data_IF_855775130222
#
_entry.id   IF_855775130222
#
_cell.length_a   1.000
_cell.length_b   1.000
_cell.length_c   1.000
_cell.angle_alpha   90.00
_cell.angle_beta   90.00
_cell.angle_gamma   90.00
#
_symmetry.space_group_name_H-M   'P 1'
#
loop_
_entity.id
_entity.type
_entity.pdbx_description
1 polymer ?
#
# COMPACT_ATOMS: atom_id res chain seq x y z
N UNK A 1 -4.88 3.55 16.31
CA UNK A 1 -5.49 2.26 15.74
C UNK A 1 -5.13 1.27 16.34
N UNK A 2 -5.30 0.07 17.30
CA UNK A 2 -4.39 -0.97 18.03
C UNK A 2 -4.18 -2.29 16.87
N UNK A 3 -2.74 -2.53 16.72
CA UNK A 3 -2.35 -3.43 15.92
C UNK A 3 -1.83 -4.49 16.27
N UNK A 4 -1.46 -5.30 15.51
CA UNK A 4 -0.30 -6.59 15.43
C UNK A 4 0.85 -6.80 14.74
N UNK A 5 1.76 -6.07 15.39
CA UNK A 5 2.63 -7.10 14.49
C UNK A 5 3.02 -8.39 14.09
N UNK A 6 3.98 -8.64 13.22
CA UNK A 6 3.82 -10.30 12.62
C UNK A 6 4.94 -11.08 13.82
N UNK A 7 5.40 -10.34 14.36
CA UNK A 7 5.74 -10.88 16.12
C UNK A 7 4.85 -11.44 17.10
N UNK A 8 3.94 -10.85 16.74
CA UNK A 8 2.70 -10.80 17.66
C UNK A 8 2.88 -9.98 18.87
N UNK A 9 3.76 -8.95 18.86
CA UNK A 9 3.38 -7.75 19.58
C UNK A 9 2.30 -6.94 19.12
N UNK A 10 2.02 -6.26 20.15
CA UNK A 10 0.60 -5.13 20.27
C UNK A 10 1.74 -3.75 20.00
N UNK A 11 0.83 -3.33 19.36
CA UNK A 11 0.93 -1.34 19.49
C UNK A 11 -0.12 -0.38 19.35
N UNK A 12 0.23 0.43 19.27
CA UNK A 12 -0.55 1.51 18.97
C UNK A 12 -0.21 2.39 17.60
N UNK A 13 -0.96 1.81 16.45
CA UNK A 13 -0.72 2.32 15.47
C UNK A 13 -1.15 3.94 15.06
N UNK A 14 -0.16 4.78 15.01
CA UNK A 14 -0.49 5.98 14.37
C UNK A 14 -0.67 6.48 13.02
N UNK A 15 -1.67 6.09 12.70
CA UNK A 15 -1.84 6.09 11.31
C UNK A 15 -1.19 8.30 11.01
N UNK A 16 0.39 7.98 10.14
CA UNK A 16 0.80 8.98 9.81
C UNK A 16 0.96 9.01 7.95
N UNK A 17 1.20 10.03 7.37
CA UNK A 17 1.36 10.05 5.95
C UNK A 17 0.79 11.17 5.39
N UNK A 18 1.04 11.39 4.31
CA UNK A 18 0.15 13.00 3.42
C UNK A 18 -0.88 12.43 3.39
N UNK A 19 -1.93 13.74 3.68
CA UNK A 19 -3.31 13.72 3.22
C UNK A 19 -3.06 13.88 1.21
N UNK A 20 -4.05 12.91 0.69
CA UNK A 20 -3.94 12.90 -0.86
C UNK A 20 -4.06 14.47 -1.03
N UNK A 21 -5.14 15.36 -0.48
CA UNK A 21 -5.04 16.87 -0.66
C UNK A 21 -4.55 17.84 -0.75
N UNK A 22 -3.05 17.57 -0.16
CA UNK A 22 -2.08 18.09 0.44
C UNK A 22 -0.45 17.57 -0.28
N UNK A 23 -0.47 15.82 -0.71
CA UNK A 23 0.42 15.96 -1.14
C UNK A 23 0.75 16.23 -2.24
N UNK A 24 2.42 17.31 -2.63
CA UNK A 24 3.26 17.87 -3.31
C UNK A 24 4.20 16.48 -4.25
N UNK A 25 4.41 16.00 -3.68
CA UNK A 25 5.66 14.99 -3.76
C UNK A 25 5.46 14.17 -4.91
N UNK A 26 6.20 13.70 -5.92
CA UNK A 26 6.30 13.16 -7.16
C UNK A 26 6.08 11.63 -7.37
N UNK A 27 4.80 10.96 -7.94
CA UNK A 27 4.59 9.91 -7.64
C UNK A 27 5.14 9.54 -8.89
N UNK A 28 4.80 8.10 -8.32
CA UNK A 28 4.79 7.32 -10.44
C UNK A 28 3.47 7.60 -11.03
N UNK A 29 3.23 7.55 -12.50
CA UNK A 29 2.25 7.59 -13.38
C UNK A 29 0.62 6.94 -12.42
N UNK A 30 1.09 5.26 -12.04
CA UNK A 30 0.11 4.26 -11.92
C UNK A 30 -0.23 4.90 -10.09
N UNK A 31 0.57 5.56 -9.23
CA UNK A 31 -0.01 5.84 -8.23
C UNK A 31 -1.00 7.48 -8.52
N UNK A 32 -0.44 8.45 -8.99
CA UNK A 32 -1.28 9.03 -9.23
C UNK A 32 -2.82 8.38 -9.95
N UNK A 33 -2.79 7.91 -10.67
CA UNK A 33 -4.10 7.05 -11.50
C UNK A 33 -5.24 6.84 -10.31
N UNK A 34 -4.43 5.75 -9.05
CA UNK A 34 -5.09 5.25 -8.35
C UNK A 34 -5.48 6.24 -7.36
N UNK A 35 -4.94 7.70 -7.19
CA UNK A 35 -5.21 8.26 -6.40
C UNK A 35 -6.13 9.14 -7.07
N UNK A 36 -6.91 9.34 -8.14
CA UNK A 36 -7.41 10.02 -8.56
C UNK A 36 -9.23 8.99 -8.95
N UNK A 37 -8.85 7.48 -8.47
CA UNK A 37 -10.00 7.11 -9.13
C UNK A 37 -10.56 6.67 -7.39
N UNK A 38 -9.38 7.10 -6.10
CA UNK A 38 -9.84 6.65 -5.04
C UNK A 38 -10.40 7.93 -4.67
N UNK A 39 -10.14 9.23 -5.32
CA UNK A 39 -11.38 10.41 -4.86
C UNK A 39 -12.43 10.39 -5.51
N UNK A 40 -12.37 10.10 -6.45
CA UNK A 40 -13.49 9.79 -7.50
C UNK A 40 -14.91 8.91 -6.72
N UNK A 41 -13.94 7.63 -6.25
CA UNK A 41 -15.29 6.76 -5.57
C UNK A 41 -15.56 7.37 -3.85
N UNK A 42 -14.37 7.71 -3.59
CA UNK A 42 -14.49 7.94 -2.07
C UNK A 42 -14.06 10.10 -1.40
N UNK A 43 -15.20 10.58 -2.32
CA UNK A 43 -15.15 12.02 -2.28
C UNK A 43 -15.05 12.62 -0.75
N UNK A 44 -15.97 12.52 0.27
CA UNK A 44 -15.63 12.96 1.32
C UNK A 44 -14.92 12.23 2.41
N UNK A 45 -14.08 11.11 1.56
CA UNK A 45 -13.42 10.36 2.98
C UNK A 45 -11.84 10.72 2.75
N UNK A 46 -11.66 11.00 4.17
CA UNK A 46 -10.07 11.49 4.32
C UNK A 46 -9.02 9.82 3.93
N UNK A 47 -8.43 9.70 2.77
CA UNK A 47 -7.76 8.80 2.46
C UNK A 47 -6.28 9.48 2.52
N UNK A 48 -5.13 8.28 3.43
CA UNK A 48 -3.82 8.96 3.69
C UNK A 48 -3.29 8.36 2.79
N UNK A 49 -1.70 8.43 2.13
CA UNK A 49 -0.93 7.86 1.57
C UNK A 49 0.41 8.17 2.25
N UNK A 50 1.29 6.59 1.85
CA UNK A 50 2.51 6.37 2.15
C UNK A 50 2.61 6.17 3.85
N UNK A 51 1.57 5.28 4.22
CA UNK A 51 1.20 5.08 5.67
C UNK A 51 2.19 4.14 6.12
N UNK A 52 3.23 4.69 7.29
CA UNK A 52 4.15 3.29 7.38
C UNK A 52 3.22 2.39 8.53
N UNK A 53 3.70 1.17 8.20
CA UNK A 53 3.69 0.10 8.80
C UNK A 53 4.67 -0.75 9.74
N UNK A 54 4.11 -0.97 10.93
CA UNK A 54 5.73 -1.55 11.83
C UNK A 54 5.41 -3.28 11.22
N UNK A 55 6.15 -3.86 10.64
CA UNK A 55 5.23 -5.72 10.37
C UNK A 55 6.25 -6.21 11.24
N UNK A 56 8.01 -5.65 11.90
CA UNK A 56 8.34 -6.43 12.59
C UNK A 56 8.98 -5.40 13.66
N UNK A 57 9.67 -6.11 14.92
CA UNK A 57 10.64 -5.06 15.66
C UNK A 57 11.62 -4.29 14.73
N UNK A 58 11.79 -3.19 14.75
CA UNK A 58 12.19 -2.22 13.87
C UNK A 58 12.23 -2.35 12.58
N UNK A 59 11.22 -2.79 12.02
CA UNK A 59 10.98 -2.72 10.11
C UNK A 59 9.85 -2.43 10.49
N UNK A 60 9.64 -1.19 9.39
CA UNK A 60 8.88 -0.05 8.88
C UNK A 60 8.67 -0.37 7.38
N UNK A 61 7.26 -0.70 6.91
CA UNK A 61 7.63 -0.78 5.18
C UNK A 61 6.03 0.31 5.14
N UNK A 62 5.66 0.74 3.88
CA UNK A 62 4.53 1.75 3.66
C UNK A 62 3.61 1.07 3.10
N UNK A 63 2.22 1.68 3.40
CA UNK A 63 1.21 1.12 2.40
C UNK A 63 0.59 2.49 1.44
N UNK A 64 0.63 2.26 0.23
CA UNK A 64 0.37 3.06 -0.46
C UNK A 64 -0.79 4.08 -0.45
N UNK A 65 -1.53 3.52 -0.21
CA UNK A 65 -3.23 4.18 0.50
C UNK A 65 -3.47 3.07 1.82
N UNK A 66 -4.33 3.98 2.13
CA UNK A 66 -5.09 3.53 3.04
C UNK A 66 -6.33 4.59 4.01
N UNK A 67 -7.29 3.61 3.96
CA UNK A 67 -9.20 4.05 4.52
C UNK A 67 -9.39 4.03 5.60
N UNK A 68 -8.94 4.56 6.66
CA UNK A 68 -9.54 4.40 7.70
C UNK A 68 -10.60 3.70 8.58
N UNK A 69 -11.86 4.36 7.86
CA UNK A 69 -13.40 4.45 8.16
C UNK A 69 -13.84 2.98 7.28
N UNK A 70 -13.01 2.21 6.72
CA UNK A 70 -13.57 1.34 6.11
C UNK A 70 -12.54 0.14 6.37
N UNK A 71 -11.30 0.40 6.82
CA UNK A 71 -10.04 -0.50 7.35
C UNK A 71 -9.89 -0.96 6.15
N UNK A 72 -9.26 -0.36 4.74
CA UNK A 72 -8.97 -0.83 3.54
C UNK A 72 -7.59 -0.31 2.97
N UNK A 73 -6.46 -1.06 3.20
CA UNK A 73 -5.16 -0.47 2.29
C UNK A 73 -5.01 -0.68 0.83
N UNK A 74 -4.36 0.02 0.07
CA UNK A 74 -4.39 -0.23 -1.32
C UNK A 74 -2.84 -0.17 -1.56
N UNK A 75 -2.48 -0.94 -2.65
CA UNK A 75 -1.05 -1.40 -2.86
C UNK A 75 -0.67 -1.14 -4.35
N UNK A 76 -0.09 -0.18 -5.35
CA UNK A 76 -0.31 -0.04 -6.88
C UNK A 76 1.25 -0.65 -7.05
N UNK A 77 1.09 -1.89 -7.76
CA UNK A 77 1.97 -2.64 -8.27
C UNK A 77 2.12 -2.26 -9.36
N UNK A 78 3.54 -1.67 -9.53
CA UNK A 78 4.10 -1.39 -11.04
C UNK A 78 4.65 -3.09 -11.37
N UNK A 79 5.32 -2.75 -12.75
CA UNK A 79 6.14 -4.43 -13.36
C UNK A 79 6.94 -4.98 -12.44
N UNK A 80 7.37 -4.00 -11.68
CA UNK A 80 8.79 -4.28 -10.84
C UNK A 80 8.45 -5.07 -9.57
N UNK A 81 7.46 -5.53 -9.41
CA UNK A 81 6.57 -6.21 -8.40
C UNK A 81 6.75 -7.72 -8.77
N UNK A 82 6.51 -8.09 -10.32
CA UNK A 82 6.38 -8.78 -11.06
C UNK A 82 7.57 -9.43 -11.55
N UNK A 83 8.22 -8.54 -11.88
CA UNK A 83 9.52 -9.07 -12.97
C UNK A 83 10.85 -8.15 -12.09
N UNK A 84 11.87 -8.74 -12.34
CA UNK A 84 13.32 -7.99 -11.54
C UNK A 84 13.87 -7.13 -12.75
N UNK A 85 13.68 -5.96 -12.81
CA UNK A 85 14.52 -4.66 -13.26
C UNK A 85 15.43 -4.54 -12.40
N UNK A 86 16.78 -4.74 -13.18
CA UNK A 86 17.71 -4.08 -12.88
C UNK A 86 17.86 -2.61 -11.74
N UNK A 87 16.94 -1.65 -12.63
CA UNK A 87 17.12 -0.57 -12.35
C UNK A 87 16.67 -0.37 -10.45
N UNK A 88 15.56 -1.25 -10.28
CA UNK A 88 14.64 -1.03 -8.76
C UNK A 88 14.86 -2.06 -8.19
N UNK A 89 16.04 -2.87 -8.86
CA UNK A 89 16.03 -4.27 -7.41
C UNK A 89 18.10 -4.06 -7.18
N UNK A 90 18.87 -3.44 -8.10
CA UNK A 90 20.32 -3.69 -8.30
C UNK A 90 20.61 -5.45 -8.60
N UNK A 91 19.97 -6.30 -7.98
CA UNK A 91 20.19 -7.70 -8.11
C UNK A 91 19.05 -8.40 -7.85
N UNK A 92 18.81 -10.25 -8.14
CA UNK A 92 17.99 -11.06 -7.92
C UNK A 92 17.42 -11.27 -6.38
N UNK A 93 18.78 -10.57 -5.49
CA UNK A 93 18.24 -10.62 -4.20
C UNK A 93 17.21 -9.74 -3.57
N UNK A 94 18.02 -8.74 -4.36
CA UNK A 94 16.82 -7.58 -4.16
C UNK A 94 15.44 -7.48 -4.89
N UNK A 95 15.16 -8.07 -5.46
CA UNK A 95 13.82 -8.82 -6.03
C UNK A 95 12.59 -9.24 -4.97
N UNK A 96 13.56 -10.78 -4.72
CA UNK A 96 12.96 -11.41 -3.94
C UNK A 96 12.78 -10.89 -2.57
N UNK A 97 13.51 -9.81 -1.93
CA UNK A 97 13.66 -9.23 -0.81
C UNK A 97 12.36 -8.23 -0.81
N UNK A 98 12.29 -7.17 -2.07
CA UNK A 98 10.79 -6.82 -2.38
C UNK A 98 9.77 -7.80 -2.24
N UNK A 99 9.12 -8.97 -3.11
CA UNK A 99 8.59 -9.79 -3.31
C UNK A 99 8.15 -10.22 -1.65
N UNK A 100 9.64 -10.25 -0.50
CA UNK A 100 9.00 -10.56 0.42
C UNK A 100 8.62 -9.42 1.78
N UNK A 101 8.72 -8.27 1.18
CA UNK A 101 8.02 -6.64 1.95
C UNK A 101 6.51 -7.17 1.59
N UNK A 102 6.06 -7.78 0.16
CA UNK A 102 4.71 -7.66 -0.48
C UNK A 102 3.77 -8.42 0.02
N UNK A 103 4.75 -9.39 0.68
CA UNK A 103 3.97 -10.75 1.34
C UNK A 103 3.88 -10.20 3.01
N UNK A 104 4.90 -9.84 3.68
CA UNK A 104 4.89 -9.31 5.28
C UNK A 104 3.64 -8.17 5.14
N UNK A 105 3.15 -7.25 4.00
CA UNK A 105 2.59 -6.26 3.70
C UNK A 105 1.06 -6.89 3.75
N UNK A 106 0.41 -7.98 2.92
CA UNK A 106 -0.23 -8.50 2.74
C UNK A 106 -0.68 -9.58 4.51
N UNK A 107 0.16 -10.27 5.12
CA UNK A 107 0.21 -11.02 6.55
C UNK A 107 -0.54 -10.52 7.30
N UNK A 108 0.32 -8.43 7.38
CA UNK A 108 0.21 -7.81 8.09
C UNK A 108 -1.14 -7.19 8.16
N UNK A 109 -1.45 -7.08 7.08
CA UNK A 109 -2.84 -6.38 7.13
C UNK A 109 -4.47 -7.36 7.36
N UNK A 110 -3.66 -8.87 6.96
CA UNK A 110 -4.69 -10.31 7.08
C UNK A 110 -4.81 -10.00 9.07
N UNK A 111 -3.20 -9.43 9.79
CA UNK A 111 -3.47 -9.95 10.88
C UNK A 111 -4.12 -8.87 11.43
N UNK A 112 -4.45 -7.68 11.13
CA UNK A 112 -5.50 -6.88 11.28
C UNK A 112 -6.59 -6.40 10.92
N UNK A 113 -6.99 -7.52 10.63
CA UNK A 113 -8.36 -7.37 9.60
C UNK A 113 -8.65 -5.81 8.42
N UNK A 114 -6.95 -5.65 7.92
CA UNK A 114 -7.21 -4.75 6.93
C UNK A 114 -7.16 -5.60 5.39
N UNK A 115 -8.34 -4.87 4.81
CA UNK A 115 -8.64 -5.77 3.82
C UNK A 115 -7.49 -5.02 2.77
N UNK A 116 -6.56 -5.96 2.06
CA UNK A 116 -5.67 -5.28 0.67
C UNK A 116 -5.81 -5.31 -0.70
N UNK A 117 -6.38 -4.13 -1.05
CA UNK A 117 -6.45 -4.48 -2.51
C UNK A 117 -5.27 -4.00 -3.44
N UNK A 118 -4.85 -5.05 -4.48
CA UNK A 118 -3.88 -4.55 -4.84
C UNK A 118 -4.43 -4.37 -6.68
N UNK A 119 -3.57 -2.80 -6.88
CA UNK A 119 -3.70 -2.61 -8.19
C UNK A 119 -2.68 -2.50 -8.91
N UNK A 120 -2.83 -3.93 -9.58
CA UNK A 120 -1.12 -3.85 -10.72
C UNK A 120 -1.70 -3.04 -12.02
N UNK A 121 -0.13 -2.88 -12.88
CA UNK A 121 0.08 -2.10 -14.08
C UNK A 121 -0.42 -2.64 -14.76
N UNK A 122 -0.52 -4.15 -15.01
CA UNK A 122 -0.88 -4.53 -16.00
C UNK A 122 -3.01 -4.87 -16.09
N UNK A 123 -3.47 -4.11 -15.82
CA UNK A 123 -4.92 -3.95 -15.09
C UNK A 123 -5.49 -2.16 -15.73
N UNK A 124 -6.24 -2.02 -16.04
CA UNK A 124 -6.93 -1.14 -17.15
C UNK A 124 -7.84 -0.45 -15.90
N UNK A 125 -7.95 0.96 -16.20
CA UNK A 125 -8.58 1.51 -15.18
C UNK A 125 -10.13 1.21 -14.65
N UNK A 126 -10.58 0.61 -15.57
CA UNK A 126 -12.17 -0.17 -15.24
C UNK A 126 -11.65 -1.49 -14.50
N UNK A 127 -10.83 -2.53 -14.84
CA UNK A 127 -10.46 -3.58 -13.71
C UNK A 127 -10.25 -2.86 -12.69
N UNK A 128 -9.44 -1.91 -12.18
CA UNK A 128 -9.28 -0.79 -10.94
C UNK A 128 -10.52 -0.29 -10.11
N UNK A 129 -11.57 -0.09 -10.98
CA UNK A 129 -12.52 0.65 -10.14
C UNK A 129 -13.42 -0.88 -10.51
N UNK A 130 -13.51 -1.82 -10.51
CA UNK A 130 -14.80 -2.92 -10.43
C UNK A 130 -13.33 -3.59 -9.05
N UNK A 131 -12.29 -3.24 -8.69
CA UNK A 131 -11.78 -3.95 -7.39
C UNK A 131 -11.71 -3.14 -6.54
N UNK A 132 -12.37 -1.98 -6.53
CA UNK A 132 -12.07 -0.74 -5.58
C UNK A 132 -13.87 -0.68 -5.27
N UNK A 133 -14.78 -1.78 -5.65
CA UNK A 133 -16.47 -1.60 -5.22
C UNK A 133 -16.59 -2.57 -4.04
#
# INVERSE_FOLDING_TARGET
MKVVNLDGNPSNWKIRGSIVTLDNRTRSKYHILARQLLKERYPTITIVEEVPISVFHNNTLFLDFYIQIHQIAIEVHGEQHFKYTPHFHGNRMGFLSSQRNDTHKQLWCETNNIQLIILPYNKNEDEWRIKLE
#
